data_IF_318827370823
#
_entry.id   IF_318827370823
#
_cell.length_a   1.000
_cell.length_b   1.000
_cell.length_c   1.000
_cell.angle_alpha   90.00
_cell.angle_beta   90.00
_cell.angle_gamma   90.00
#
_symmetry.space_group_name_H-M   'P 1'
#
loop_
_entity.id
_entity.type
_entity.pdbx_description
1 polymer ?
#
# COMPACT_ATOMS: atom_id res chain seq x y z
N UNK A 1 25.87 8.79 -17.59
CA UNK A 1 24.78 7.32 -16.94
C UNK A 1 25.03 5.83 -17.63
N UNK A 2 25.26 4.75 -16.98
CA UNK A 2 25.47 3.29 -17.07
C UNK A 2 24.34 3.11 -18.22
N UNK A 3 24.70 1.95 -19.35
CA UNK A 3 23.47 1.89 -20.23
C UNK A 3 22.29 1.49 -19.31
N UNK A 4 22.71 0.58 -18.66
CA UNK A 4 21.74 -0.24 -18.24
C UNK A 4 20.47 0.48 -17.49
N UNK A 5 20.85 1.61 -17.39
CA UNK A 5 20.34 3.29 -16.64
C UNK A 5 19.65 3.45 -17.54
N UNK A 6 20.11 4.04 -18.42
CA UNK A 6 19.47 4.42 -19.82
C UNK A 6 18.32 3.74 -20.22
N UNK A 7 18.27 2.43 -20.22
CA UNK A 7 17.77 1.17 -20.60
C UNK A 7 16.00 0.87 -19.62
N UNK A 8 16.72 0.99 -18.79
CA UNK A 8 15.36 0.75 -17.10
C UNK A 8 14.61 2.00 -17.32
N UNK A 9 14.96 2.96 -17.25
CA UNK A 9 14.20 4.20 -16.68
C UNK A 9 13.07 4.44 -17.62
N UNK A 10 13.30 4.64 -18.76
CA UNK A 10 11.74 4.43 -19.75
C UNK A 10 11.04 3.62 -19.63
N UNK A 11 11.14 2.20 -19.50
CA UNK A 11 10.19 1.63 -19.15
C UNK A 11 9.83 1.42 -17.61
N UNK A 12 10.41 2.05 -16.58
CA UNK A 12 9.91 1.98 -15.36
C UNK A 12 8.87 3.71 -15.67
N UNK A 13 9.04 4.61 -16.01
CA UNK A 13 8.16 5.74 -16.67
C UNK A 13 6.80 5.02 -17.57
N UNK A 14 7.15 4.03 -18.14
CA UNK A 14 5.73 3.91 -19.28
C UNK A 14 4.78 2.62 -18.64
N UNK A 15 3.86 3.29 -18.09
CA UNK A 15 2.59 2.83 -17.41
C UNK A 15 1.78 1.70 -17.36
N UNK A 16 1.65 1.26 -19.20
CA UNK A 16 1.50 0.39 -20.10
C UNK A 16 2.66 -1.05 -19.75
N UNK A 17 3.73 -0.45 -19.23
CA UNK A 17 4.85 -1.16 -19.21
C UNK A 17 5.01 -1.79 -17.82
N UNK A 18 4.98 -0.81 -16.72
CA UNK A 18 5.28 -1.03 -15.55
C UNK A 18 4.16 -0.12 -14.47
N UNK A 19 4.00 -1.10 -13.32
CA UNK A 19 3.12 -0.38 -12.53
C UNK A 19 3.60 -0.42 -11.09
N UNK A 20 3.91 0.37 -11.06
CA UNK A 20 4.64 0.40 -8.95
C UNK A 20 3.16 0.39 -7.73
N UNK A 21 3.52 0.21 -7.25
CA UNK A 21 2.53 0.07 -5.96
C UNK A 21 3.77 0.00 -4.89
N UNK A 22 2.73 1.41 -3.95
CA UNK A 22 3.15 1.59 -2.41
C UNK A 22 2.60 1.12 -1.57
N UNK A 23 3.67 0.52 -1.07
CA UNK A 23 2.87 -0.08 0.47
C UNK A 23 3.39 0.29 1.78
N UNK A 24 2.04 0.73 2.82
CA UNK A 24 2.01 1.24 3.22
C UNK A 24 1.53 0.52 4.85
N UNK A 25 1.80 1.38 6.03
CA UNK A 25 0.71 1.11 7.64
C UNK A 25 -0.35 2.15 7.32
N UNK A 26 -1.40 2.07 8.03
CA UNK A 26 -2.51 2.84 8.43
C UNK A 26 -2.23 3.73 9.45
N UNK A 27 -0.82 3.96 9.59
CA UNK A 27 -0.18 4.76 10.76
C UNK A 27 0.04 6.54 10.46
N UNK A 28 0.38 7.18 11.47
CA UNK A 28 0.82 8.97 10.77
C UNK A 28 2.37 8.36 10.13
N UNK A 29 3.38 8.03 10.80
CA UNK A 29 4.49 8.02 10.14
C UNK A 29 4.79 7.14 8.84
N UNK A 30 4.24 5.85 8.48
CA UNK A 30 3.96 5.01 7.11
C UNK A 30 3.48 5.96 6.38
N UNK A 31 2.24 6.40 6.79
CA UNK A 31 1.59 7.10 5.50
C UNK A 31 2.33 8.20 4.80
N UNK A 32 3.24 9.02 6.21
CA UNK A 32 3.65 10.17 5.95
C UNK A 32 5.03 10.06 4.72
N UNK A 33 5.59 9.00 4.81
CA UNK A 33 6.94 8.35 4.54
C UNK A 33 6.25 8.34 2.95
N UNK A 34 5.12 7.19 2.86
CA UNK A 34 4.67 6.78 1.22
C UNK A 34 3.96 8.00 0.57
N UNK A 35 3.83 9.36 1.42
CA UNK A 35 3.58 10.24 0.97
C UNK A 35 5.10 10.79 0.19
N UNK A 36 5.91 10.63 0.99
CA UNK A 36 6.97 11.64 0.41
C UNK A 36 7.82 10.33 -0.76
N UNK A 37 7.67 9.31 -0.60
CA UNK A 37 7.99 8.24 -1.29
C UNK A 37 7.24 8.90 -2.94
N UNK A 38 6.03 9.12 -2.96
CA UNK A 38 5.30 9.40 -4.11
C UNK A 38 5.51 10.13 -4.66
N UNK A 39 5.83 11.14 -3.87
CA UNK A 39 6.52 12.57 -4.08
C UNK A 39 7.54 12.78 -5.02
N UNK A 40 8.92 11.81 -4.57
CA UNK A 40 10.03 11.47 -5.43
C UNK A 40 10.16 10.39 -6.58
N UNK A 41 8.84 9.61 -6.44
CA UNK A 41 8.72 8.61 -7.94
C UNK A 41 8.31 9.32 -9.15
N UNK A 42 7.17 10.63 -8.66
CA UNK A 42 6.91 11.51 -9.22
C UNK A 42 7.61 12.37 -9.95
N UNK A 43 8.20 12.82 -9.19
CA UNK A 43 9.59 13.60 -9.54
C UNK A 43 10.93 13.20 -10.35
N UNK A 44 11.20 11.79 -10.40
CA UNK A 44 11.74 10.82 -11.41
C UNK A 44 10.68 10.16 -12.49
N UNK A 45 9.83 10.53 -12.82
CA UNK A 45 8.36 10.73 -13.69
C UNK A 45 8.24 9.57 -13.87
N UNK A 46 8.02 8.96 -12.87
CA UNK A 46 7.48 7.57 -12.27
C UNK A 46 5.95 8.15 -11.61
N UNK A 47 4.82 7.86 -11.57
CA UNK A 47 3.60 7.26 -11.82
C UNK A 47 3.11 6.19 -10.63
N UNK A 48 2.72 6.22 -9.41
CA UNK A 48 2.10 5.22 -8.98
C UNK A 48 0.61 4.66 -9.42
N UNK A 49 0.89 3.44 -9.85
CA UNK A 49 -0.49 2.92 -10.39
C UNK A 49 -1.45 3.35 -9.19
N UNK A 50 -0.95 1.99 -7.65
CA UNK A 50 -2.04 2.29 -6.78
C UNK A 50 -1.23 2.23 -5.53
N UNK A 51 -1.98 2.48 -4.70
CA UNK A 51 -1.53 2.13 -3.13
C UNK A 51 -1.92 0.99 -1.73
N UNK A 52 -1.07 0.07 -1.44
CA UNK A 52 -1.78 -0.67 -0.59
C UNK A 52 -1.64 -0.42 0.86
N UNK A 53 -2.63 -0.63 1.51
CA UNK A 53 -2.22 -0.11 3.14
C UNK A 53 -3.04 -2.06 3.54
N UNK A 54 -1.60 -1.94 4.15
CA UNK A 54 -1.00 -3.24 4.71
C UNK A 54 -1.72 -3.60 6.34
N UNK A 55 -1.77 -4.36 6.48
CA UNK A 55 -2.27 -4.61 8.31
C UNK A 55 -2.94 -4.42 8.90
N UNK A 56 -4.27 -4.07 8.40
CA UNK A 56 -5.24 -3.13 8.91
C UNK A 56 -6.22 -3.99 10.12
N UNK A 57 -6.01 -3.18 11.16
CA UNK A 57 -7.05 -3.87 12.43
C UNK A 57 -8.56 -3.48 12.28
N UNK A 58 -8.79 -2.46 11.21
CA UNK A 58 -9.97 -1.64 11.17
C UNK A 58 -10.72 -2.98 10.31
N UNK A 59 -9.97 -3.84 8.91
CA UNK A 59 -10.20 -4.09 8.10
C UNK A 59 -10.36 -5.95 8.76
N UNK A 60 -9.74 -6.02 10.25
CA UNK A 60 -9.23 -7.59 10.28
C UNK A 60 -11.02 -8.58 10.83
N UNK A 61 -11.63 -7.90 10.78
CA UNK A 61 -13.44 -8.16 11.29
C UNK A 61 -13.25 -8.25 12.85
N UNK A 62 -12.24 -7.67 13.70
CA UNK A 62 -11.76 -8.22 15.21
C UNK A 62 -13.18 -7.82 16.15
N UNK A 63 -13.51 -8.71 17.35
CA UNK A 63 -14.31 -8.14 18.21
C UNK A 63 -13.87 -7.96 19.57
N UNK A 64 -12.58 -8.20 19.47
CA UNK A 64 -11.51 -7.80 20.61
C UNK A 64 -11.67 -6.30 20.63
N UNK A 65 -12.70 -5.77 22.12
CA UNK A 65 -12.56 -4.65 22.18
C UNK A 65 -11.28 -3.46 21.79
N UNK A 66 -9.94 -4.04 22.65
CA UNK A 66 -8.91 -3.12 22.85
C UNK A 66 -8.26 -3.40 21.09
N UNK A 67 -8.46 -4.18 20.18
CA UNK A 67 -7.59 -4.23 18.66
C UNK A 67 -9.22 -3.56 17.80
N UNK A 68 -10.43 -3.22 18.43
CA UNK A 68 -11.50 -2.86 17.42
C UNK A 68 -10.94 -0.94 17.67
N UNK A 69 -10.55 -0.60 19.34
CA UNK A 69 -10.58 0.82 19.33
C UNK A 69 -9.14 1.10 18.41
N UNK A 70 -8.28 0.23 18.50
CA UNK A 70 -6.95 0.49 18.08
C UNK A 70 -7.40 0.47 16.06
N UNK A 71 -8.12 -0.25 16.24
CA UNK A 71 -8.17 -0.10 14.39
C UNK A 71 -9.18 1.35 14.05
N UNK A 72 -10.06 2.02 15.05
CA UNK A 72 -10.46 2.99 14.77
C UNK A 72 -9.59 3.94 14.58
N UNK A 73 -7.98 4.38 14.51
CA UNK A 73 -7.52 4.72 15.36
C UNK A 73 -6.75 5.33 13.62
N UNK A 74 -6.65 3.95 12.70
CA UNK A 74 -6.50 4.10 11.56
C UNK A 74 -6.87 4.74 10.90
N UNK A 75 -8.53 5.14 11.03
CA UNK A 75 -9.32 5.22 9.99
C UNK A 75 -8.95 6.89 9.55
N UNK A 76 -8.54 7.95 10.19
CA UNK A 76 -8.05 8.83 9.45
C UNK A 76 -6.51 9.39 8.48
N UNK A 77 -5.87 7.92 8.34
CA UNK A 77 -5.26 7.61 7.99
C UNK A 77 -5.34 6.87 6.98
N UNK A 78 -6.50 6.15 6.56
CA UNK A 78 -6.62 4.95 5.24
C UNK A 78 -7.69 6.39 4.91
N UNK A 79 -8.39 7.06 5.66
CA UNK A 79 -9.19 8.24 4.24
C UNK A 79 -8.13 9.42 3.64
N UNK A 80 -6.97 9.51 4.37
CA UNK A 80 -5.85 10.43 3.38
C UNK A 80 -5.56 9.66 2.63
N UNK A 81 -4.98 8.69 2.77
CA UNK A 81 -4.53 8.06 1.42
C UNK A 81 -5.64 7.88 0.16
N UNK A 82 -7.02 6.94 0.44
CA UNK A 82 -7.43 6.87 -0.43
C UNK A 82 -8.22 8.56 -1.09
N UNK A 83 -8.61 9.61 -0.29
CA UNK A 83 -8.96 10.60 -0.97
C UNK A 83 -8.05 11.57 -1.42
N UNK A 84 -6.72 12.01 -1.04
CA UNK A 84 -5.50 12.58 -1.52
C UNK A 84 -4.73 11.96 -2.43
N UNK A 85 -4.33 10.70 -1.93
CA UNK A 85 -3.00 10.08 -2.33
C UNK A 85 -2.97 9.19 -3.72
N UNK A 86 -3.99 8.29 -3.52
CA UNK A 86 -4.11 7.27 -4.48
C UNK A 86 -5.44 7.57 -5.17
N UNK A 87 -5.20 6.91 -6.86
CA UNK A 87 -6.05 6.44 -7.49
C UNK A 87 -6.82 5.75 -7.49
N UNK A 88 -6.38 4.62 -6.53
CA UNK A 88 -6.65 3.22 -6.41
C UNK A 88 -6.04 2.39 -5.10
N UNK A 89 -6.89 2.15 -4.53
CA UNK A 89 -5.97 2.13 -3.20
C UNK A 89 -6.39 0.61 -2.69
N UNK A 90 -6.09 -0.37 -1.96
CA UNK A 90 -6.42 -1.90 -1.75
C UNK A 90 -6.60 -1.61 0.17
N UNK A 91 -7.07 -1.96 0.98
CA UNK A 91 -6.77 -2.03 2.24
C UNK A 91 -6.67 -4.06 2.71
N UNK A 92 -5.90 -4.58 3.39
CA UNK A 92 -5.69 -5.62 3.47
C UNK A 92 -5.84 -5.57 4.67
N UNK A 93 -6.38 -6.81 5.73
CA UNK A 93 -6.73 -6.78 7.04
C UNK A 93 -5.49 -7.45 7.38
N UNK A 94 -5.44 -7.08 8.83
CA UNK A 94 -3.82 -8.17 9.89
C UNK A 94 -4.30 -9.39 9.85
N UNK A 95 -3.40 -10.12 10.06
CA UNK A 95 -3.47 -11.54 9.85
C UNK A 95 -3.28 -12.20 10.82
N UNK A 96 -3.79 -12.72 11.77
CA UNK A 96 -2.95 -13.96 13.00
C UNK A 96 -2.00 -14.39 12.73
N UNK A 97 -2.18 -15.32 11.61
CA UNK A 97 -1.40 -16.22 11.22
C UNK A 97 -0.69 -15.97 10.17
N UNK A 98 0.71 -15.56 10.41
CA UNK A 98 1.59 -15.22 8.62
C UNK A 98 1.38 -15.44 7.80
N UNK A 99 1.06 -14.91 6.35
CA UNK A 99 0.70 -16.12 5.17
C UNK A 99 1.55 -16.18 4.80
N UNK A 100 1.93 -17.88 5.09
CA UNK A 100 3.55 -18.52 4.32
C UNK A 100 2.82 -19.69 4.17
N UNK A 101 3.42 -20.10 2.50
CA UNK A 101 3.12 -20.96 1.45
C UNK A 101 1.83 -20.53 0.55
N UNK A 102 2.24 -20.89 -0.59
CA UNK A 102 0.52 -21.03 -1.26
C UNK A 102 -0.44 -20.37 -0.64
N UNK A 103 -0.80 -21.30 0.07
CA UNK A 103 -2.40 -21.19 1.02
C UNK A 103 -2.58 -19.78 1.65
N UNK A 104 -1.24 -19.64 2.29
CA UNK A 104 -2.15 -18.76 3.38
C UNK A 104 -1.74 -17.09 2.59
N UNK A 105 -0.74 -17.57 1.36
CA UNK A 105 -1.12 -15.83 0.44
C UNK A 105 -2.49 -16.10 -0.42
N UNK A 106 -2.74 -17.45 -0.76
CA UNK A 106 -4.32 -17.85 -1.60
C UNK A 106 -5.21 -16.65 -0.51
N UNK A 107 -5.31 -16.80 0.51
CA UNK A 107 -6.32 -16.27 1.89
C UNK A 107 -5.90 -14.79 1.86
N UNK A 108 -4.65 -14.36 2.12
CA UNK A 108 -4.78 -12.57 1.67
C UNK A 108 -5.04 -12.14 -0.29
N UNK A 109 -5.33 -12.81 -0.88
CA UNK A 109 -5.55 -12.17 -1.93
C UNK A 109 -7.01 -12.63 -2.19
N UNK A 110 -7.86 -13.32 -1.19
CA UNK A 110 -9.31 -13.61 -1.82
C UNK A 110 -10.11 -11.98 -1.37
N UNK A 111 -10.96 -11.43 -2.46
CA UNK A 111 -11.62 -10.30 -2.29
C UNK A 111 -12.91 -10.68 -0.76
N UNK A 112 -12.68 -9.93 0.07
CA UNK A 112 -13.73 -9.57 1.09
C UNK A 112 -15.00 -8.77 0.41
#
# INVERSE_FOLDING_TARGET
MPEAVRQLLPRLRDPEFTRVLIVTLAEATPVHEAERLQADLRRAQIEPYAWVIDQSLLASGTHDPALAERGRYEAPFIERVIQQDAKRSVLLPWQATPPIGLHGLEELSRRH
#
